data_IF_651172981214
#
_entry.id   IF_651172981214
#
_cell.length_a   1.000
_cell.length_b   1.000
_cell.length_c   1.000
_cell.angle_alpha   90.00
_cell.angle_beta   90.00
_cell.angle_gamma   90.00
#
_symmetry.space_group_name_H-M   'P 1'
#
loop_
_entity.id
_entity.type
_entity.pdbx_description
1 polymer ?
#
# COMPACT_ATOMS: atom_id res chain seq x y z
N UNK A 1 -20.34 8.62 3.95
CA UNK A 1 -20.50 6.99 3.57
C UNK A 1 -20.40 6.79 2.33
N UNK A 2 -21.20 7.12 1.07
CA UNK A 2 -20.45 7.10 -0.01
C UNK A 2 -19.11 6.75 -0.67
N UNK A 3 -17.98 7.68 0.23
CA UNK A 3 -16.61 7.04 -0.08
C UNK A 3 -16.55 6.30 0.45
N UNK A 4 -17.17 5.89 1.40
CA UNK A 4 -15.99 4.41 1.95
C UNK A 4 -16.93 3.21 1.55
N UNK A 5 -17.88 3.11 0.75
CA UNK A 5 -18.89 2.21 0.08
C UNK A 5 -17.45 1.56 -0.78
N UNK A 6 -17.09 2.81 -1.84
CA UNK A 6 -15.97 3.18 -2.95
C UNK A 6 -14.69 2.20 -2.82
N UNK A 7 -14.45 2.80 -1.10
CA UNK A 7 -13.13 1.94 -1.00
C UNK A 7 -13.66 0.81 -1.17
N UNK A 8 -14.43 0.34 -0.32
CA UNK A 8 -14.48 -1.39 0.03
C UNK A 8 -15.10 -2.05 -1.41
N UNK A 9 -15.92 -1.32 -2.63
CA UNK A 9 -15.80 -1.94 -3.91
C UNK A 9 -14.42 -2.05 -4.55
N UNK A 10 -13.72 -0.56 -4.28
CA UNK A 10 -12.40 -1.05 -4.91
C UNK A 10 -11.31 -1.62 -4.54
N UNK A 11 -11.56 -2.81 -3.91
CA UNK A 11 -10.75 -3.81 -2.59
C UNK A 11 -11.50 -5.28 -3.04
N UNK A 12 -12.42 -4.85 -3.63
CA UNK A 12 -12.96 -6.58 -4.09
C UNK A 12 -12.78 -6.51 -5.37
N UNK A 13 -11.55 -7.66 -5.67
CA UNK A 13 -11.14 -7.88 -7.23
C UNK A 13 -12.10 -9.00 -7.72
N UNK A 14 -12.79 -8.57 -8.88
CA UNK A 14 -13.41 -9.56 -10.04
C UNK A 14 -12.45 -10.43 -10.76
N UNK A 15 -12.07 -11.44 -10.52
CA UNK A 15 -10.63 -12.16 -11.78
C UNK A 15 -11.31 -12.76 -12.83
N UNK A 16 -11.85 -12.42 -13.64
CA UNK A 16 -12.34 -12.80 -15.03
C UNK A 16 -11.63 -13.61 -15.82
N UNK A 17 -11.57 -14.87 -15.60
CA UNK A 17 -10.26 -15.74 -16.52
C UNK A 17 -11.59 -16.34 -17.75
N UNK A 18 -10.91 -15.60 -19.48
CA UNK A 18 -11.76 -15.71 -20.20
C UNK A 18 -10.71 -16.86 -21.38
N UNK A 19 -11.19 -17.70 -21.38
CA UNK A 19 -10.21 -18.67 -21.96
C UNK A 19 -10.16 -18.12 -23.64
N UNK A 20 -9.91 -17.51 -24.59
CA UNK A 20 -9.89 -17.23 -25.90
C UNK A 20 -9.13 -18.51 -26.61
N UNK A 21 -10.04 -19.30 -27.62
CA UNK A 21 -9.05 -19.63 -28.73
C UNK A 21 -8.50 -18.86 -29.57
N UNK A 22 -7.09 -18.85 -30.23
CA UNK A 22 -6.01 -17.79 -30.57
C UNK A 22 -5.70 -19.07 -31.83
N UNK A 23 -5.96 -18.12 -33.34
CA UNK A 23 -4.88 -18.87 -34.32
C UNK A 23 -3.65 -18.17 -34.19
N UNK A 24 -2.68 -19.00 -34.36
CA UNK A 24 -0.97 -18.41 -35.23
C UNK A 24 -0.80 -19.11 -36.11
N UNK A 25 -0.82 -18.08 -36.94
CA UNK A 25 -0.16 -18.62 -38.05
C UNK A 25 0.57 -18.05 -39.33
N UNK A 26 1.42 -18.39 -40.20
CA UNK A 26 2.62 -17.30 -40.96
C UNK A 26 1.30 -16.91 -42.51
N UNK A 27 1.30 -15.73 -42.92
CA UNK A 27 0.12 -15.19 -43.42
C UNK A 27 1.31 -15.54 -44.65
N UNK A 28 0.35 -16.96 -45.87
CA UNK A 28 0.84 -17.28 -47.10
C UNK A 28 0.26 -16.32 -48.18
N UNK A 29 -1.20 -16.60 -47.98
CA UNK A 29 -1.33 -15.55 -49.18
C UNK A 29 -2.82 -14.98 -48.65
N UNK A 30 -2.78 -13.47 -49.10
CA UNK A 30 -4.03 -12.42 -49.23
C UNK A 30 -4.69 -12.13 -49.75
N UNK A 31 -5.78 -12.81 -50.03
CA UNK A 31 -7.37 -12.63 -50.73
C UNK A 31 -7.76 -12.37 -50.49
N UNK A 32 -9.11 -11.63 -50.69
CA UNK A 32 -10.49 -11.17 -50.35
C UNK A 32 -11.01 -12.78 -50.95
N UNK A 33 -11.72 -13.12 -50.24
CA UNK A 33 -13.14 -14.12 -50.48
C UNK A 33 -14.10 -14.08 -50.21
N UNK A 34 -15.24 -13.39 -51.32
CA UNK A 34 -16.46 -13.53 -51.04
C UNK A 34 -17.20 -14.85 -51.43
N UNK A 35 -17.38 -15.65 -50.34
CA UNK A 35 -18.27 -16.75 -50.21
C UNK A 35 -19.77 -16.47 -49.81
N UNK A 36 -20.47 -17.36 -51.03
CA UNK A 36 -22.06 -17.10 -51.07
C UNK A 36 -22.70 -18.11 -50.06
N UNK A 37 -22.16 -19.04 -49.48
CA UNK A 37 -22.61 -20.09 -48.71
C UNK A 37 -21.62 -20.48 -47.37
N UNK A 38 -22.62 -19.97 -45.93
CA UNK A 38 -21.65 -20.21 -44.67
C UNK A 38 -21.34 -21.44 -44.34
N UNK A 39 -21.30 -22.71 -44.74
CA UNK A 39 -21.73 -24.11 -44.58
C UNK A 39 -20.43 -25.45 -45.02
N UNK A 40 -19.85 -24.52 -45.98
CA UNK A 40 -18.50 -25.68 -46.33
C UNK A 40 -17.20 -24.90 -45.43
N UNK A 41 -17.61 -23.78 -45.17
CA UNK A 41 -16.32 -22.97 -44.27
C UNK A 41 -15.73 -23.51 -43.06
N UNK A 42 -16.45 -25.07 -42.78
CA UNK A 42 -16.05 -25.06 -41.25
C UNK A 42 -15.02 -25.61 -40.85
N UNK A 43 -14.24 -26.09 -41.89
CA UNK A 43 -12.73 -27.15 -41.94
C UNK A 43 -11.70 -26.01 -42.21
N UNK A 44 -11.99 -24.73 -43.13
CA UNK A 44 -10.51 -24.34 -43.19
C UNK A 44 -10.51 -22.78 -42.93
N UNK A 45 -9.59 -22.60 -41.99
CA UNK A 45 -9.38 -21.46 -41.61
C UNK A 45 -8.60 -20.27 -42.83
N UNK A 46 -8.69 -20.83 -43.91
CA UNK A 46 -7.95 -19.57 -44.74
C UNK A 46 -9.03 -18.75 -45.23
N UNK A 47 -10.19 -18.92 -44.90
CA UNK A 47 -11.03 -17.98 -45.53
C UNK A 47 -11.62 -16.43 -44.63
N UNK A 48 -11.29 -15.29 -45.07
CA UNK A 48 -11.10 -14.08 -44.29
C UNK A 48 -12.38 -12.98 -45.19
N UNK A 49 -13.07 -12.79 -44.47
CA UNK A 49 -14.36 -11.99 -44.94
C UNK A 49 -13.83 -11.12 -45.23
N UNK A 50 -14.66 -9.81 -45.61
CA UNK A 50 -14.59 -8.58 -46.47
C UNK A 50 -13.79 -7.35 -45.07
N UNK A 51 -14.82 -7.66 -44.03
CA UNK A 51 -14.83 -7.38 -42.93
C UNK A 51 -13.59 -7.10 -42.02
N UNK A 52 -12.74 -8.03 -42.50
CA UNK A 52 -11.28 -8.46 -41.41
C UNK A 52 -10.19 -7.96 -42.33
N UNK A 53 -9.96 -8.15 -43.59
CA UNK A 53 -9.31 -7.85 -44.49
C UNK A 53 -8.94 -6.17 -44.75
N UNK A 54 -9.84 -5.75 -44.29
CA UNK A 54 -9.91 -4.04 -44.34
C UNK A 54 -8.81 -3.51 -42.64
N UNK A 55 -8.82 -4.56 -41.72
CA UNK A 55 -8.25 -4.67 -40.38
C UNK A 55 -6.78 -4.90 -41.15
N UNK A 56 -6.24 -6.06 -41.53
CA UNK A 56 -5.45 -6.63 -42.17
C UNK A 56 -4.47 -5.14 -42.76
N UNK A 57 -4.88 -4.60 -43.69
CA UNK A 57 -4.37 -3.91 -44.55
C UNK A 57 -4.08 -2.10 -43.57
N UNK A 58 -4.84 -1.86 -42.62
CA UNK A 58 -4.67 -0.90 -41.88
C UNK A 58 -3.51 -1.42 -40.69
N UNK A 59 -3.53 -2.50 -40.46
CA UNK A 59 -2.20 -3.02 -39.40
C UNK A 59 -1.16 -3.36 -40.94
N UNK A 60 -1.22 -2.90 -41.80
CA UNK A 60 0.31 -3.34 -42.93
C UNK A 60 0.83 -4.89 -42.87
N UNK A 61 0.11 -5.54 -42.40
CA UNK A 61 0.45 -6.79 -42.46
C UNK A 61 0.90 -7.80 -44.07
N UNK A 62 2.11 -8.28 -43.83
CA UNK A 62 2.85 -8.76 -45.49
C UNK A 62 2.63 -9.92 -45.40
N UNK A 63 2.76 -10.41 -46.88
CA UNK A 63 3.23 -11.94 -46.74
C UNK A 63 4.52 -12.64 -45.86
N UNK A 64 4.37 -13.74 -45.04
CA UNK A 64 5.69 -13.99 -44.39
C UNK A 64 5.61 -13.69 -43.04
N UNK A 65 4.68 -12.90 -42.74
CA UNK A 65 4.42 -12.73 -41.50
C UNK A 65 3.99 -13.42 -40.48
N UNK A 66 4.04 -13.57 -39.13
CA UNK A 66 3.53 -14.50 -38.09
C UNK A 66 2.35 -13.62 -37.53
N UNK A 67 1.15 -14.07 -37.82
CA UNK A 67 -0.08 -13.04 -36.83
C UNK A 67 -1.14 -13.79 -35.98
N UNK A 68 -1.55 -13.42 -35.01
CA UNK A 68 -2.23 -13.99 -33.86
C UNK A 68 -3.41 -13.83 -34.01
N UNK A 69 -4.52 -14.22 -35.07
CA UNK A 69 -6.03 -13.88 -35.14
C UNK A 69 -6.82 -14.47 -33.28
N UNK A 70 -7.44 -14.18 -32.95
CA UNK A 70 -8.26 -14.14 -31.78
C UNK A 70 -9.88 -15.10 -32.80
N UNK A 71 -10.30 -16.00 -32.12
CA UNK A 71 -11.44 -16.67 -32.76
C UNK A 71 -12.65 -16.01 -32.40
N UNK A 72 -12.76 -14.94 -32.02
CA UNK A 72 -13.88 -14.26 -31.83
C UNK A 72 -14.56 -13.08 -33.15
N UNK A 73 -13.64 -13.14 -33.92
CA UNK A 73 -13.70 -12.82 -34.90
C UNK A 73 -15.07 -13.19 -35.71
N UNK A 74 -15.17 -14.63 -35.74
CA UNK A 74 -15.88 -15.40 -36.61
C UNK A 74 -17.08 -16.59 -36.14
N UNK A 75 -16.68 -16.57 -34.60
CA UNK A 75 -17.68 -17.77 -34.12
C UNK A 75 -18.67 -16.81 -32.41
N UNK A 76 -20.03 -17.47 -33.02
CA UNK A 76 -20.91 -16.86 -31.50
C UNK A 76 -20.06 -18.46 -30.62
N UNK A 77 -18.72 -18.73 -30.50
CA UNK A 77 -18.40 -19.42 -29.29
C UNK A 77 -18.84 -19.17 -28.25
N UNK A 78 -19.13 -20.42 -27.20
CA UNK A 78 -19.59 -20.56 -26.06
C UNK A 78 -18.54 -19.95 -25.48
N UNK A 79 -18.21 -18.49 -25.32
CA UNK A 79 -17.24 -18.36 -23.97
C UNK A 79 -17.49 -18.87 -22.46
N UNK A 80 -16.90 -20.26 -21.69
CA UNK A 80 -16.96 -20.33 -20.36
C UNK A 80 -16.29 -19.62 -20.09
N UNK A 81 -16.54 -18.47 -19.15
CA UNK A 81 -16.54 -17.35 -18.30
C UNK A 81 -15.96 -18.18 -16.74
N UNK A 82 -15.16 -18.13 -16.62
CA UNK A 82 -14.75 -18.90 -14.97
C UNK A 82 -14.39 -17.20 -14.14
N UNK A 83 -15.40 -17.19 -13.61
CA UNK A 83 -15.50 -15.69 -12.87
C UNK A 83 -14.93 -16.26 -11.22
N UNK A 84 -13.38 -16.01 -11.23
CA UNK A 84 -12.68 -16.51 -9.91
C UNK A 84 -12.79 -15.24 -8.97
N UNK A 85 -13.57 -15.24 -7.74
CA UNK A 85 -13.59 -14.05 -6.79
C UNK A 85 -12.26 -14.09 -6.08
N UNK A 86 -11.32 -12.87 -6.13
CA UNK A 86 -10.33 -12.75 -5.25
C UNK A 86 -10.58 -11.86 -4.52
N UNK A 87 -10.41 -12.28 -3.26
CA UNK A 87 -10.80 -11.21 -2.00
C UNK A 87 -9.37 -10.63 -1.47
N UNK A 88 -9.65 -9.29 -1.94
CA UNK A 88 -8.37 -8.45 -1.17
C UNK A 88 -7.94 -8.10 -0.32
N UNK A 89 -7.03 -7.82 0.51
CA UNK A 89 -6.70 -6.98 1.24
C UNK A 89 -7.26 -5.72 1.76
N UNK A 90 -7.75 -5.32 2.51
CA UNK A 90 -8.00 -3.73 2.85
C UNK A 90 -7.20 -3.37 4.32
N UNK A 91 -6.50 -2.45 3.87
CA UNK A 91 -5.71 -1.96 5.78
C UNK A 91 -7.18 -0.29 5.84
N UNK A 92 -6.83 -0.68 6.92
CA UNK A 92 -7.48 0.37 7.38
C UNK A 92 -6.95 1.14 8.70
N UNK A 93 -6.61 2.26 8.33
CA UNK A 93 -5.59 2.70 9.83
C UNK A 93 -7.17 3.63 9.98
N UNK A 94 -7.77 2.91 11.41
CA UNK A 94 -8.91 3.13 12.42
C UNK A 94 -7.68 3.67 13.55
N UNK A 95 -7.88 4.94 13.43
CA UNK A 95 -7.70 5.50 14.67
C UNK A 95 -8.89 5.23 15.13
N UNK A 96 -9.65 4.02 15.73
CA UNK A 96 -10.85 3.19 16.44
C UNK A 96 -11.37 4.76 17.38
N UNK A 97 -9.92 5.05 18.24
CA UNK A 97 -10.43 6.39 19.07
C UNK A 97 -10.84 7.72 18.42
N UNK A 98 -11.20 8.07 17.23
CA UNK A 98 -11.94 9.09 16.72
C UNK A 98 -12.92 8.80 16.05
N UNK A 99 -13.44 7.34 15.95
CA UNK A 99 -14.20 7.05 15.14
C UNK A 99 -15.35 6.57 16.03
N UNK A 100 -16.90 7.02 15.78
CA UNK A 100 -18.21 7.23 15.92
C UNK A 100 -18.25 5.00 16.25
N UNK A 101 -18.31 4.23 17.30
CA UNK A 101 -18.58 3.01 17.60
C UNK A 101 -19.66 2.07 16.38
N UNK A 102 -20.90 3.62 15.98
CA UNK A 102 -21.79 3.27 15.14
C UNK A 102 -21.16 2.90 13.68
N UNK A 103 -20.19 3.32 13.25
CA UNK A 103 -19.97 3.37 11.81
C UNK A 103 -18.90 1.48 12.09
N UNK A 104 -18.47 1.14 13.41
CA UNK A 104 -18.12 -0.25 13.50
C UNK A 104 -19.34 -1.09 12.55
N UNK A 105 -20.18 -0.95 13.57
CA UNK A 105 -21.59 -1.81 13.22
C UNK A 105 -22.06 -1.97 12.10
N UNK A 106 -21.30 -0.73 11.16
CA UNK A 106 -21.78 -0.92 9.85
C UNK A 106 -20.97 -1.61 8.71
N UNK A 107 -19.53 -1.83 9.03
CA UNK A 107 -18.56 -2.73 9.15
C UNK A 107 -18.54 -4.15 9.60
N UNK A 108 -18.91 -4.30 10.36
CA UNK A 108 -19.40 -5.63 11.06
C UNK A 108 -20.36 -6.12 9.79
N UNK A 109 -21.86 -5.31 9.60
CA UNK A 109 -22.44 -6.02 8.53
C UNK A 109 -21.93 -6.23 7.17
N UNK A 110 -21.16 -5.16 6.64
CA UNK A 110 -20.54 -5.50 5.58
C UNK A 110 -19.38 -6.54 5.39
N UNK A 111 -18.89 -7.16 6.73
CA UNK A 111 -17.99 -8.52 6.82
C UNK A 111 -18.90 -9.52 6.62
N UNK A 112 -20.45 -9.43 6.82
CA UNK A 112 -21.23 -10.64 7.32
C UNK A 112 -20.60 -11.16 5.61
N UNK A 113 -21.06 -10.15 4.35
CA UNK A 113 -21.06 -10.55 2.74
C UNK A 113 -19.78 -11.91 2.26
N UNK A 114 -19.79 -12.63 1.77
CA UNK A 114 -19.30 -13.95 1.52
C UNK A 114 -17.92 -13.45 0.53
N UNK A 115 -18.05 -12.05 -0.17
CA UNK A 115 -17.37 -11.46 -0.80
C UNK A 115 -16.48 -10.52 -0.27
N UNK A 116 -16.13 -10.23 0.96
CA UNK A 116 -15.91 -9.10 1.74
C UNK A 116 -14.28 -9.35 1.89
N UNK A 117 -13.64 -8.53 1.66
CA UNK A 117 -12.47 -8.40 1.30
C UNK A 117 -11.70 -8.81 3.32
N UNK A 118 -10.68 -9.27 3.38
CA UNK A 118 -9.74 -9.32 4.62
C UNK A 118 -9.16 -7.83 5.08
N UNK A 119 -10.18 -7.62 6.03
CA UNK A 119 -10.15 -5.83 6.91
C UNK A 119 -8.85 -6.27 7.91
N UNK A 120 -7.63 -5.22 7.80
CA UNK A 120 -6.99 -4.86 9.05
C UNK A 120 -7.02 -4.25 9.31
N UNK A 121 -7.42 -4.03 10.62
CA UNK A 121 -7.66 -2.29 11.63
C UNK A 121 -6.13 -2.07 12.28
N UNK A 122 -5.79 -1.22 12.16
CA UNK A 122 -4.54 -0.77 12.84
C UNK A 122 -5.36 0.26 13.95
N UNK A 123 -5.24 -0.06 15.39
CA UNK A 123 -5.53 1.17 16.29
C UNK A 123 -4.30 1.34 17.45
N UNK A 124 -3.66 2.52 17.79
CA UNK A 124 -2.77 3.03 18.53
C UNK A 124 -3.25 3.75 20.03
N UNK A 125 -4.48 2.70 20.05
CA UNK A 125 -5.26 3.27 21.58
C UNK A 125 -5.55 2.10 22.24
N UNK A 126 -5.07 1.43 23.26
CA UNK A 126 -5.13 0.54 24.14
C UNK A 126 -6.56 0.80 24.90
N UNK A 127 -6.95 1.09 25.69
CA UNK A 127 -8.23 1.91 26.11
C UNK A 127 -8.49 3.47 25.87
N UNK A 128 -9.08 3.66 25.48
CA UNK A 128 -10.52 4.99 25.87
C UNK A 128 -11.01 4.67 26.99
N UNK A 129 -12.30 6.11 27.69
CA UNK A 129 -12.49 6.04 28.70
C UNK A 129 -13.88 5.43 28.33
N UNK A 130 -14.37 4.93 27.44
CA UNK A 130 -15.49 4.05 27.12
C UNK A 130 -15.19 2.39 27.07
N UNK A 131 -16.00 1.78 27.97
CA UNK A 131 -16.82 0.75 27.64
C UNK A 131 -16.31 -0.44 26.92
N UNK A 132 -14.97 -0.49 25.76
CA UNK A 132 -14.69 -1.50 25.41
C UNK A 132 -12.59 -1.55 25.08
N UNK A 133 -12.11 -2.76 24.70
CA UNK A 133 -10.75 -2.93 24.37
C UNK A 133 -10.65 -2.50 23.11
N UNK A 134 -9.54 -1.68 23.12
CA UNK A 134 -9.34 -0.88 21.70
C UNK A 134 -10.46 -0.12 20.97
N UNK A 135 -11.03 0.35 21.65
CA UNK A 135 -12.64 1.46 20.96
C UNK A 135 -13.12 0.23 20.16
N UNK A 136 -13.11 -1.11 20.12
CA UNK A 136 -14.14 -2.38 19.19
C UNK A 136 -15.02 -2.69 19.98
N UNK A 137 -16.62 -2.98 19.15
CA UNK A 137 -17.84 -3.22 20.11
C UNK A 137 -17.34 -4.91 20.38
N UNK A 138 -17.72 -5.25 21.51
CA UNK A 138 -17.43 -6.52 22.18
C UNK A 138 -18.03 -7.51 20.89
N UNK A 139 -19.03 -7.67 19.87
CA UNK A 139 -19.55 -8.61 18.81
C UNK A 139 -18.35 -8.24 18.12
N UNK A 140 -18.32 -7.22 17.50
CA UNK A 140 -16.69 -7.65 16.46
C UNK A 140 -15.23 -7.54 17.63
N UNK A 141 -15.28 -7.42 18.40
CA UNK A 141 -13.72 -8.33 19.41
C UNK A 141 -13.78 -9.37 18.95
N UNK A 142 -14.73 -10.15 19.59
CA UNK A 142 -14.78 -11.83 19.27
C UNK A 142 -14.77 -12.58 18.14
N UNK A 143 -14.66 -11.75 16.96
CA UNK A 143 -14.59 -12.28 15.54
C UNK A 143 -13.37 -11.54 15.17
N UNK A 144 -12.46 -10.91 15.90
CA UNK A 144 -10.99 -10.29 15.40
C UNK A 144 -9.83 -11.23 16.00
N UNK A 145 -9.09 -11.38 15.08
CA UNK A 145 -7.69 -11.81 15.56
C UNK A 145 -6.69 -10.69 15.90
N UNK A 146 -6.58 -10.49 16.95
CA UNK A 146 -5.72 -9.52 17.91
C UNK A 146 -3.93 -9.88 17.49
N UNK A 147 -3.75 -9.02 16.85
CA UNK A 147 -2.24 -9.14 16.46
C UNK A 147 -1.26 -8.10 17.66
N UNK A 148 -0.56 -8.30 18.29
CA UNK A 148 -0.26 -7.55 19.16
C UNK A 148 1.74 -7.15 18.78
N UNK A 149 1.83 -5.80 18.49
CA UNK A 149 3.36 -5.60 18.31
C UNK A 149 3.76 -5.19 19.24
N UNK A 150 5.14 -6.06 19.35
CA UNK A 150 6.16 -5.18 19.91
C UNK A 150 7.15 -4.37 19.27
N UNK A 151 7.59 -3.52 20.90
CA UNK A 151 8.49 -2.57 20.48
C UNK A 151 9.73 -2.96 19.88
N UNK A 152 10.29 -2.28 19.01
CA UNK A 152 11.86 -2.67 18.63
C UNK A 152 12.94 -2.77 19.58
N UNK A 153 13.81 -3.21 19.27
CA UNK A 153 15.31 -3.10 20.06
C UNK A 153 15.96 -2.18 19.61
N UNK A 154 17.04 -1.85 20.68
CA UNK A 154 18.06 -0.54 20.07
C UNK A 154 19.01 -1.06 18.31
N UNK A 155 18.78 -2.51 18.78
CA UNK A 155 19.60 -3.25 17.43
C UNK A 155 18.88 -3.22 15.77
N UNK A 156 17.75 -3.25 16.25
CA UNK A 156 16.80 -3.07 15.15
C UNK A 156 16.18 -1.74 14.64
N UNK A 157 16.21 -0.83 15.62
CA UNK A 157 16.55 0.53 15.47
C UNK A 157 16.99 0.75 14.70
N UNK A 158 18.51 0.82 15.00
CA UNK A 158 19.71 1.22 14.20
C UNK A 158 19.79 0.85 12.52
N UNK A 159 19.11 -0.73 12.46
CA UNK A 159 18.95 -1.57 11.33
C UNK A 159 17.59 -0.65 10.26
N UNK A 160 16.91 -0.52 11.31
CA UNK A 160 15.43 0.55 10.56
C UNK A 160 16.14 1.66 9.55
N UNK A 161 17.00 2.19 10.56
CA UNK A 161 17.41 3.74 10.06
C UNK A 161 18.55 3.85 8.89
N UNK A 162 19.16 2.36 9.52
CA UNK A 162 20.29 2.55 7.84
C UNK A 162 19.30 1.65 6.84
N UNK A 163 18.22 1.15 6.87
CA UNK A 163 17.82 0.74 5.71
C UNK A 163 17.04 1.99 5.18
N UNK A 164 16.44 2.70 5.99
CA UNK A 164 15.62 4.33 5.14
C UNK A 164 16.88 5.13 4.47
N UNK A 165 18.44 5.20 5.15
CA UNK A 165 19.29 5.72 5.09
C UNK A 165 19.66 5.45 3.10
N UNK A 166 19.61 4.08 3.21
CA UNK A 166 20.23 3.92 2.02
C UNK A 166 18.95 3.95 0.76
N UNK A 167 17.54 3.56 1.14
CA UNK A 167 16.62 4.23 0.12
C UNK A 167 16.44 5.63 -0.40
N UNK A 168 16.97 6.54 0.61
CA UNK A 168 16.85 7.81 0.45
C UNK A 168 18.42 8.20 -0.15
N UNK A 169 19.21 7.59 -0.28
CA UNK A 169 20.58 7.47 -0.61
C UNK A 169 21.24 8.75 0.00
N UNK A 170 21.25 8.82 1.08
CA UNK A 170 22.36 9.20 2.62
C UNK A 170 23.19 8.51 2.99
N UNK A 171 24.42 9.07 2.49
CA UNK A 171 25.37 7.97 3.60
C UNK A 171 25.50 8.88 4.98
N UNK A 172 25.61 7.65 5.56
CA UNK A 172 25.81 8.00 7.37
C UNK A 172 26.96 7.25 8.07
N UNK A 173 27.76 8.24 8.74
CA UNK A 173 28.97 7.14 9.51
C UNK A 173 28.11 6.72 10.58
N UNK A 174 28.80 5.45 10.62
CA UNK A 174 28.42 4.48 11.84
C UNK A 174 28.60 5.00 13.27
N UNK A 175 29.38 5.76 13.65
CA UNK A 175 29.23 6.87 14.97
C UNK A 175 28.29 7.27 14.94
N UNK A 176 27.59 8.38 13.79
CA UNK A 176 26.62 8.92 13.75
C UNK A 176 24.97 8.21 14.46
N UNK A 177 24.78 6.90 13.25
CA UNK A 177 24.24 6.10 13.40
C UNK A 177 24.41 5.44 15.00
N UNK A 178 25.12 5.08 15.88
CA UNK A 178 25.29 4.84 17.08
C UNK A 178 24.91 6.02 18.16
N UNK A 179 25.06 7.23 17.60
CA UNK A 179 24.09 8.71 18.57
C UNK A 179 22.93 8.25 17.85
N UNK A 180 22.41 8.68 17.17
CA UNK A 180 20.95 8.53 16.82
C UNK A 180 20.42 7.57 17.51
N UNK A 181 20.61 6.05 17.43
CA UNK A 181 20.39 5.12 18.41
C UNK A 181 20.23 5.69 19.88
N UNK A 182 21.63 5.91 20.45
CA UNK A 182 21.50 6.71 21.58
C UNK A 182 20.32 7.68 21.95
N UNK A 183 19.98 8.52 20.78
CA UNK A 183 18.95 9.63 21.55
C UNK A 183 17.49 9.38 21.47
N UNK A 184 17.31 8.08 20.12
CA UNK A 184 16.30 7.35 19.90
C UNK A 184 15.74 6.52 21.54
N UNK A 185 16.74 5.90 22.13
CA UNK A 185 16.81 4.84 23.01
C UNK A 185 16.56 5.83 24.31
N UNK A 186 17.13 7.21 24.85
CA UNK A 186 16.49 7.93 25.71
C UNK A 186 15.31 8.54 25.80
N UNK A 187 15.17 9.10 24.42
CA UNK A 187 13.89 9.58 24.45
C UNK A 187 12.54 8.41 24.71
N UNK A 188 12.41 7.49 24.06
CA UNK A 188 11.74 5.98 24.11
C UNK A 188 12.05 5.82 26.11
N UNK A 189 13.31 6.18 26.96
CA UNK A 189 12.70 5.86 28.15
C UNK A 189 12.16 6.94 28.43
N UNK A 190 12.25 8.13 28.69
CA UNK A 190 12.05 8.98 28.73
C UNK A 190 10.18 9.50 28.55
N UNK A 191 10.09 8.50 27.47
CA UNK A 191 8.45 8.69 27.44
C UNK A 191 7.58 7.33 27.84
N UNK A 192 8.80 6.05 28.13
CA UNK A 192 7.73 4.93 28.86
C UNK A 192 7.16 5.33 30.16
N UNK A 193 6.50 6.38 30.40
CA UNK A 193 6.00 6.21 31.95
C UNK A 193 5.00 4.75 31.77
N UNK A 194 5.22 4.22 33.37
CA UNK A 194 4.96 2.74 33.60
C UNK A 194 3.69 2.78 33.81
N UNK A 195 2.67 3.76 33.48
CA UNK A 195 0.96 3.93 33.65
C UNK A 195 0.55 4.16 32.47
N UNK A 196 0.84 4.25 31.06
CA UNK A 196 0.59 4.66 29.95
C UNK A 196 0.55 3.24 28.93
N UNK A 197 -0.17 2.32 28.63
CA UNK A 197 -0.20 1.69 27.68
C UNK A 197 -0.11 1.87 26.15
N UNK A 198 0.34 3.28 25.91
CA UNK A 198 0.89 4.03 24.57
C UNK A 198 1.93 4.03 24.73
N UNK A 199 2.82 2.75 24.00
CA UNK A 199 4.22 2.69 23.82
C UNK A 199 4.83 3.41 22.41
N UNK A 200 5.48 4.19 22.92
CA UNK A 200 6.05 5.41 22.28
C UNK A 200 7.23 5.15 20.61
N UNK A 201 7.33 3.71 20.27
CA UNK A 201 8.85 2.97 19.87
C UNK A 201 8.58 4.04 18.75
N UNK A 202 7.83 3.99 18.12
CA UNK A 202 6.99 4.23 16.51
C UNK A 202 7.21 5.56 15.96
N UNK A 203 6.59 6.49 17.65
CA UNK A 203 6.48 7.96 17.12
C UNK A 203 8.15 8.30 17.08
N UNK A 204 9.53 7.72 18.50
CA UNK A 204 10.81 8.30 18.63
C UNK A 204 11.09 8.02 17.02
N UNK A 205 10.73 6.31 16.96
CA UNK A 205 11.68 6.03 14.79
C UNK A 205 11.03 7.23 13.93
N UNK A 206 10.05 7.33 13.82
CA UNK A 206 9.67 8.21 12.83
C UNK A 206 10.15 10.11 13.11
N UNK A 207 10.71 10.48 13.94
CA UNK A 207 11.37 11.40 14.10
C UNK A 207 12.57 11.25 13.90
N UNK A 208 13.34 9.94 14.16
CA UNK A 208 14.69 9.71 13.71
C UNK A 208 14.79 9.74 12.57
N UNK A 209 13.91 8.95 11.91
CA UNK A 209 14.08 9.23 10.72
C UNK A 209 13.75 10.13 9.79
N UNK A 210 12.85 10.90 10.22
CA UNK A 210 12.35 12.91 10.14
C UNK A 210 13.91 13.34 9.96
N UNK A 211 14.90 13.68 10.75
CA UNK A 211 15.88 13.87 11.33
C UNK A 211 17.25 13.81 10.17
N UNK A 212 16.92 12.54 9.37
CA UNK A 212 18.10 12.02 8.17
C UNK A 212 18.48 13.21 7.03
N UNK A 213 17.27 13.79 6.49
CA UNK A 213 16.63 14.67 6.06
C UNK A 213 17.48 15.80 5.87
N UNK A 214 17.16 16.92 6.92
CA UNK A 214 17.96 17.78 7.78
C UNK A 214 19.52 17.75 8.12
N UNK A 215 20.07 16.46 8.05
CA UNK A 215 21.49 16.22 8.53
C UNK A 215 21.98 16.10 7.21
N UNK A 216 21.40 15.55 6.48
CA UNK A 216 22.01 15.36 5.16
C UNK A 216 22.27 16.92 4.08
N UNK A 217 21.35 17.84 4.75
CA UNK A 217 21.00 18.73 3.94
C UNK A 217 22.49 19.82 4.77
N UNK A 218 22.68 19.67 5.87
CA UNK A 218 23.19 20.41 6.98
C UNK A 218 25.11 20.00 6.09
N UNK A 219 25.00 18.80 6.73
CA UNK A 219 26.04 17.72 5.63
C UNK A 219 27.10 18.84 4.40
N UNK A 220 26.09 18.94 3.41
CA UNK A 220 25.94 19.37 2.72
C UNK A 220 26.36 20.57 2.51
N UNK A 221 26.08 21.51 3.27
CA UNK A 221 26.48 22.98 3.38
C UNK A 221 27.72 22.97 4.09
N UNK A 222 28.02 21.85 4.93
CA UNK A 222 29.60 21.95 5.20
C UNK A 222 30.03 21.34 4.53
N UNK A 223 29.85 21.19 3.12
CA UNK A 223 30.60 20.37 2.48
C UNK A 223 31.37 19.01 2.20
N UNK A 224 30.46 18.27 3.30
CA UNK A 224 30.27 16.98 3.67
C UNK A 224 29.58 16.41 3.07
N UNK A 225 29.64 15.06 2.20
CA UNK A 225 28.87 14.15 1.46
C UNK A 225 28.43 13.00 2.31
N UNK A 226 28.40 12.79 3.34
CA UNK A 226 28.38 11.89 4.55
C UNK A 226 27.55 12.96 6.42
N UNK A 227 26.65 12.24 6.49
CA UNK A 227 26.21 12.24 7.61
C UNK A 227 27.48 12.30 8.88
N UNK A 228 28.13 13.09 9.67
CA UNK A 228 28.62 12.78 10.90
C UNK A 228 27.98 13.28 12.17
N UNK A 229 28.70 12.86 13.40
CA UNK A 229 28.21 13.05 14.89
C UNK A 229 27.72 14.43 15.44
N UNK A 230 28.42 15.47 14.69
CA UNK A 230 27.77 16.77 14.64
C UNK A 230 27.27 17.43 14.36
N UNK A 231 26.94 16.82 13.09
CA UNK A 231 25.38 17.20 12.07
C UNK A 231 24.47 16.71 13.13
N UNK A 232 24.28 15.58 13.72
CA UNK A 232 23.10 15.31 14.30
C UNK A 232 22.66 16.28 15.50
N UNK A 233 24.10 16.05 16.35
CA UNK A 233 23.81 17.09 17.70
C UNK A 233 23.70 17.85 17.50
N UNK A 234 23.78 19.10 16.10
CA UNK A 234 23.12 20.28 15.92
C UNK A 234 21.69 20.15 15.69
N UNK A 235 21.20 19.50 14.88
CA UNK A 235 19.89 19.14 14.34
C UNK A 235 18.89 18.61 15.44
N UNK A 236 19.27 18.04 16.30
CA UNK A 236 18.85 17.24 17.64
C UNK A 236 18.63 18.38 18.98
N UNK A 237 19.50 19.72 18.11
CA UNK A 237 18.94 21.24 19.08
C UNK A 237 17.97 22.09 18.36
N UNK A 238 18.25 21.89 16.99
CA UNK A 238 16.89 22.69 16.01
C UNK A 238 15.63 22.05 16.14
N UNK A 239 15.69 20.66 16.17
CA UNK A 239 14.58 19.80 16.35
C UNK A 239 13.99 19.28 17.42
N UNK A 240 12.64 19.64 17.88
CA UNK A 240 12.07 19.22 18.86
C UNK A 240 11.41 17.69 18.61
N UNK A 241 10.97 17.03 19.61
CA UNK A 241 10.16 15.48 19.88
C UNK A 241 8.61 16.46 20.24
N UNK A 242 7.79 15.80 19.90
CA UNK A 242 6.41 16.39 20.32
C UNK A 242 6.23 16.29 21.81
N UNK A 243 6.70 15.32 22.66
CA UNK A 243 6.74 15.45 24.03
C UNK A 243 8.18 16.65 24.82
N UNK A 244 9.24 16.40 24.46
CA UNK A 244 9.86 17.49 24.52
C UNK A 244 9.11 19.22 24.32
N UNK A 245 8.84 19.12 22.93
CA UNK A 245 7.69 20.28 22.90
C UNK A 245 6.71 20.85 23.77
N UNK A 246 5.84 19.68 24.02
CA UNK A 246 4.65 20.08 25.16
C UNK A 246 5.03 20.63 25.98
N UNK A 247 5.93 19.47 26.59
CA UNK A 247 6.68 20.60 28.32
C UNK A 247 7.70 21.59 28.00
N UNK A 248 8.24 22.35 27.19
CA UNK A 248 8.68 23.70 26.71
C UNK A 248 6.89 24.27 26.99
N UNK A 249 6.54 24.27 26.41
CA UNK A 249 4.92 24.98 26.42
C UNK A 249 4.10 24.65 27.72
N UNK A 250 4.15 23.75 28.30
CA UNK A 250 3.90 23.75 29.49
C UNK A 250 4.25 24.65 30.60
N UNK A 251 5.58 24.91 30.85
CA UNK A 251 6.81 25.54 31.23
C UNK A 251 6.58 27.22 30.93
N UNK A 252 6.15 27.34 29.60
CA UNK A 252 6.26 28.97 29.19
C UNK A 252 4.32 28.96 29.10
N UNK A 253 3.94 28.35 29.76
CA UNK A 253 1.87 28.85 29.39
C UNK A 253 1.67 30.33 29.49
N UNK A 254 2.33 30.55 30.29
CA UNK A 254 1.90 32.18 30.63
C UNK A 254 2.18 32.88 29.47
N UNK A 255 3.13 33.06 28.37
CA UNK A 255 3.76 33.32 27.37
C UNK A 255 2.81 33.10 26.23
N UNK A 256 1.82 32.17 26.19
CA UNK A 256 1.27 31.96 25.05
C UNK A 256 0.14 32.20 24.80
N UNK A 257 -1.09 32.24 24.09
CA UNK A 257 -2.68 32.79 24.24
C UNK A 257 -3.16 31.61 24.41
N UNK A 258 -4.24 31.32 25.09
CA UNK A 258 -5.37 30.13 25.21
C UNK A 258 -5.98 30.25 24.39
#
# INVERSE_FOLDING_TARGET
MRLRIQHWSGSAGLRIRETKEVFEGEVTELTPCETENPMEDMERPSAIGPQHYESLQKERVEVGDVIYIEANWSRKGRCSQEKEVIQDVTLHDLDVATHDPRMLTYLHRALESSLAPIVIFATTVGHRRCVSPHGIPLDLLDRVMIIRTMLYTPQEMKQIIKIRAQTEGINISEEALNHLGEIVQGIIHSLCDKTSFRKPGCIVLMYSVQLLTPANLLAKINGKDSIEKEHVEEINELFYDAKSSAKILAEQQEKYMK
#
